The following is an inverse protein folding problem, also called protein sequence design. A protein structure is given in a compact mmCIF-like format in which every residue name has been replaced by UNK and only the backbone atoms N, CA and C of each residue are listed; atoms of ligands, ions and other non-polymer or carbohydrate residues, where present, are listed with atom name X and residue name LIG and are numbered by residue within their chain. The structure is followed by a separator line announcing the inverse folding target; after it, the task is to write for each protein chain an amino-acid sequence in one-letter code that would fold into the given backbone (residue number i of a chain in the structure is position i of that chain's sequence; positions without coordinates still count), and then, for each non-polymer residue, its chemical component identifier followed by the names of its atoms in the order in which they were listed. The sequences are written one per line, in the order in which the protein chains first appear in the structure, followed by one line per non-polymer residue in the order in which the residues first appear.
data_IF_932059730291
#
_entry.id   IF_932059730291
#
_cell.length_a   1.000
_cell.length_b   1.000
_cell.length_c   1.000
_cell.angle_alpha   90.00
_cell.angle_beta   90.00
_cell.angle_gamma   90.00
#
_symmetry.space_group_name_H-M   'P 1'
#
loop_
_entity.id
_entity.type
_entity.pdbx_description
1 polymer ?
#
# COMPACT_ATOMS: atom_id res chain seq x y z
N UNK A 1 2.62 -12.80 18.38
CA UNK A 1 3.06 -13.43 20.32
C UNK A 1 3.01 -11.83 21.02
N UNK A 2 3.48 -12.41 22.16
CA UNK A 2 3.76 -11.39 22.88
C UNK A 2 5.67 -10.14 22.90
N UNK A 3 5.52 -9.21 22.21
CA UNK A 3 6.23 -8.46 21.61
C UNK A 3 7.56 -7.57 22.89
N UNK A 4 6.64 -7.83 24.29
CA UNK A 4 7.22 -7.32 25.38
C UNK A 4 8.29 -8.22 26.07
N UNK A 5 8.36 -9.38 26.02
CA UNK A 5 9.28 -10.37 26.22
C UNK A 5 10.42 -10.24 26.09
N UNK A 6 11.61 -10.44 27.29
CA UNK A 6 13.14 -9.79 27.61
C UNK A 6 13.79 -10.58 26.29
N UNK A 7 13.45 -11.56 25.23
CA UNK A 7 14.20 -12.50 24.24
C UNK A 7 14.20 -11.43 23.44
N UNK A 8 12.36 -11.05 22.80
CA UNK A 8 12.33 -10.12 21.83
C UNK A 8 12.87 -8.87 22.07
N UNK A 9 13.16 -8.19 23.06
CA UNK A 9 12.48 -6.83 23.13
C UNK A 9 14.70 -7.07 23.01
N UNK A 10 15.46 -7.44 23.76
CA UNK A 10 17.13 -7.86 23.39
C UNK A 10 17.30 -8.29 21.93
N UNK A 11 16.41 -8.76 21.37
CA UNK A 11 16.87 -9.07 19.60
C UNK A 11 16.39 -8.07 18.95
N UNK A 12 14.97 -6.78 19.00
CA UNK A 12 14.92 -5.90 18.64
C UNK A 12 16.09 -4.53 18.77
N UNK A 13 16.43 -4.64 20.05
CA UNK A 13 17.39 -3.48 20.35
C UNK A 13 18.85 -3.67 19.62
N UNK A 14 19.27 -5.00 18.89
CA UNK A 14 20.40 -4.95 18.17
C UNK A 14 20.36 -5.09 16.86
N UNK A 15 19.09 -5.61 16.01
CA UNK A 15 18.83 -5.94 14.46
C UNK A 15 18.94 -4.75 13.81
N UNK A 16 19.22 -4.63 12.89
CA UNK A 16 18.60 -3.62 11.78
C UNK A 16 17.45 -3.37 10.98
N UNK A 17 16.28 -4.42 10.85
CA UNK A 17 15.20 -3.91 10.61
C UNK A 17 14.08 -5.33 11.47
N UNK A 18 12.96 -5.31 11.26
CA UNK A 18 11.60 -5.78 11.94
C UNK A 18 10.98 -5.86 11.20
N UNK A 19 10.43 -6.83 10.97
CA UNK A 19 8.98 -7.49 10.31
C UNK A 19 8.35 -8.04 10.97
N UNK A 20 7.33 -7.22 11.62
CA UNK A 20 6.58 -7.74 12.29
C UNK A 20 5.19 -8.32 12.06
N UNK A 21 5.31 -9.65 12.21
CA UNK A 21 4.19 -10.56 11.45
C UNK A 21 2.97 -10.64 12.48
N UNK A 22 1.70 -9.75 11.70
CA UNK A 22 0.44 -10.08 12.62
C UNK A 22 -0.78 -10.66 12.51
N UNK A 23 -1.48 -11.23 13.87
CA UNK A 23 -2.31 -12.41 13.35
C UNK A 23 -3.60 -11.56 13.13
N UNK A 24 -4.02 -10.44 13.47
CA UNK A 24 -4.71 -10.20 12.78
C UNK A 24 -5.11 -9.45 10.47
N UNK A 25 -3.28 -9.50 10.31
CA UNK A 25 -3.50 -9.54 9.19
C UNK A 25 -3.52 -10.66 8.30
N UNK A 26 -3.14 -11.74 9.15
CA UNK A 26 -3.53 -13.46 8.58
C UNK A 26 -4.90 -13.57 8.81
N UNK A 27 -5.68 -13.30 9.97
CA UNK A 27 -7.02 -13.59 10.28
C UNK A 27 -8.16 -12.83 9.08
N UNK A 28 -7.48 -11.09 8.89
CA UNK A 28 -7.96 -10.75 7.59
C UNK A 28 -7.56 -11.33 6.19
N UNK A 29 -6.99 -12.25 6.39
CA UNK A 29 -6.10 -12.74 5.14
C UNK A 29 -5.35 -11.96 4.36
N UNK A 30 -4.45 -10.86 4.37
CA UNK A 30 -3.88 -10.07 4.12
C UNK A 30 -2.41 -10.90 4.12
N UNK A 31 -1.80 -10.97 2.74
CA UNK A 31 -0.45 -11.79 2.61
C UNK A 31 0.60 -10.90 2.25
N UNK A 32 1.67 -10.97 2.27
CA UNK A 32 2.20 -11.59 3.15
C UNK A 32 1.75 -10.63 4.78
N UNK A 33 1.62 -11.66 6.05
CA UNK A 33 0.96 -10.99 7.21
C UNK A 33 1.89 -10.22 7.75
N UNK A 34 2.56 -10.03 6.66
CA UNK A 34 3.60 -8.67 7.52
C UNK A 34 2.75 -7.33 8.05
N UNK A 35 2.79 -6.09 9.02
CA UNK A 35 2.33 -5.49 9.51
C UNK A 35 3.18 -4.38 9.36
N UNK A 36 2.84 -2.74 8.31
CA UNK A 36 3.28 -1.83 8.08
C UNK A 36 3.59 -1.12 9.18
N UNK A 37 2.46 -1.12 10.10
CA UNK A 37 2.57 -0.26 10.94
C UNK A 37 3.66 -0.18 12.43
N UNK A 38 3.53 -1.48 12.91
CA UNK A 38 4.64 -1.90 13.89
C UNK A 38 6.22 -2.39 13.16
N UNK A 39 5.90 -2.56 11.83
CA UNK A 39 7.57 -3.03 10.99
C UNK A 39 8.11 -1.86 10.91
N UNK A 40 9.45 -2.03 11.12
CA UNK A 40 10.40 -0.83 10.92
C UNK A 40 11.72 -1.14 10.35
N UNK A 41 12.59 -0.63 9.39
CA UNK A 41 14.10 -0.53 8.80
C UNK A 41 14.97 0.59 9.84
N UNK A 42 15.89 -0.02 9.80
CA UNK A 42 17.31 1.59 10.14
C UNK A 42 17.71 1.78 8.46
N UNK A 43 17.82 0.62 7.10
CA UNK A 43 18.38 1.09 6.17
C UNK A 43 17.31 2.17 5.17
N UNK A 44 16.18 2.72 5.33
CA UNK A 44 15.43 3.56 4.92
C UNK A 44 16.05 4.18 4.04
N UNK A 45 17.29 5.22 4.89
CA UNK A 45 17.48 6.35 4.47
C UNK A 45 18.35 6.09 3.56
N UNK A 46 19.57 4.31 3.67
CA UNK A 46 20.55 4.36 2.76
C UNK A 46 20.13 3.57 1.12
N UNK A 47 18.98 3.15 1.86
CA UNK A 47 17.97 2.74 0.70
C UNK A 47 17.72 3.76 -0.42
N UNK A 48 17.11 4.57 0.36
CA UNK A 48 16.65 5.88 -0.73
C UNK A 48 18.01 6.63 -1.31
N UNK A 49 19.21 6.77 -0.75
CA UNK A 49 20.13 6.92 -1.74
C UNK A 49 20.57 6.62 -2.67
N UNK A 50 20.54 5.23 -2.70
CA UNK A 50 20.97 4.22 -3.77
C UNK A 50 20.33 4.01 -4.64
N UNK A 51 18.67 4.26 -4.51
CA UNK A 51 17.24 4.10 -5.66
C UNK A 51 17.25 5.73 -6.21
N UNK A 52 17.89 6.65 -5.46
CA UNK A 52 17.41 8.06 -5.78
C UNK A 52 17.83 8.31 -7.59
N UNK A 53 19.24 7.83 -8.34
CA UNK A 53 19.47 7.60 -9.47
C UNK A 53 18.33 6.87 -10.11
N UNK A 54 17.86 5.30 -9.75
CA UNK A 54 16.80 4.91 -10.75
C UNK A 54 15.20 5.39 -10.50
N UNK A 55 15.00 5.81 -9.41
CA UNK A 55 13.41 5.99 -8.93
C UNK A 55 13.47 7.36 -8.28
N UNK A 56 13.95 8.25 -8.73
CA UNK A 56 14.05 10.14 -8.07
C UNK A 56 12.55 10.27 -7.55
N UNK A 57 13.23 10.86 -5.47
CA UNK A 57 12.38 10.83 -5.32
C UNK A 57 12.29 9.71 -4.11
N UNK A 58 12.30 8.19 -4.54
CA UNK A 58 12.06 7.45 -3.65
C UNK A 58 11.55 7.62 -2.11
N UNK A 59 12.44 7.92 -1.42
CA UNK A 59 12.51 7.97 -0.28
C UNK A 59 11.30 9.13 0.37
N UNK A 60 10.62 10.07 -0.55
CA UNK A 60 9.93 10.74 -0.45
C UNK A 60 8.46 10.03 -0.64
N UNK A 61 8.40 9.04 -1.22
CA UNK A 61 7.16 8.55 -2.03
C UNK A 61 7.24 7.10 -0.52
N UNK A 62 8.13 6.62 -0.25
CA UNK A 62 8.02 5.90 1.02
C UNK A 62 7.59 6.52 1.76
N UNK A 63 8.00 7.45 2.54
CA UNK A 63 7.48 8.42 3.71
C UNK A 63 6.02 8.95 3.48
N UNK A 64 5.70 9.22 2.65
CA UNK A 64 4.17 9.28 2.31
C UNK A 64 3.58 8.31 2.57
N UNK A 65 3.74 7.38 1.67
CA UNK A 65 3.19 6.10 1.62
C UNK A 65 2.74 5.75 3.23
N UNK A 66 3.92 5.46 4.07
CA UNK A 66 4.03 4.89 5.59
C UNK A 66 2.96 6.24 6.22
N UNK A 67 3.15 7.29 5.90
CA UNK A 67 1.96 8.29 6.61
C UNK A 67 0.39 8.10 6.29
N UNK A 68 0.71 7.59 5.02
CA UNK A 68 -1.20 7.51 4.74
C UNK A 68 -1.72 6.19 5.01
N UNK A 69 -0.44 5.15 5.54
CA UNK A 69 -1.01 4.13 6.17
C UNK A 69 -1.26 4.38 7.81
N UNK A 70 -0.71 4.94 9.05
CA UNK A 70 -0.99 5.56 9.67
C UNK A 70 -2.26 6.83 9.64
N UNK A 71 -2.25 7.37 9.16
CA UNK A 71 -3.57 8.24 8.78
C UNK A 71 -4.82 7.51 8.29
N UNK A 72 -4.84 6.48 7.10
CA UNK A 72 -5.73 5.71 7.11
C UNK A 72 -5.81 4.56 8.70
N UNK A 73 -5.50 4.04 9.31
CA UNK A 73 -5.43 3.43 10.74
C UNK A 73 -6.35 4.36 12.04
N UNK A 74 -5.81 5.77 11.91
CA UNK A 74 -6.75 6.06 12.80
C UNK A 74 -7.87 6.56 12.10
N UNK A 75 -8.51 6.97 10.85
CA UNK A 75 -9.62 7.05 10.34
C UNK A 75 -10.39 6.00 10.36
N UNK A 76 -9.73 4.75 10.01
CA UNK A 76 -10.44 3.29 10.54
C UNK A 76 -10.53 3.18 11.80
N UNK A 77 -9.82 3.39 12.85
CA UNK A 77 -10.65 3.40 14.42
C UNK A 77 -11.86 4.43 14.76
N UNK A 78 -11.55 5.18 14.12
CA UNK A 78 -12.63 6.52 14.42
C UNK A 78 -13.44 6.31 13.46
N UNK A 79 -13.51 5.36 12.48
CA UNK A 79 -14.79 4.95 11.88
C UNK A 79 -15.58 3.45 12.43
N UNK A 80 -14.83 3.00 12.95
CA UNK A 80 -15.31 1.52 13.43
C UNK A 80 -16.52 2.33 14.82
N UNK A 81 -16.09 3.04 15.35
CA UNK A 81 -17.18 4.08 16.42
C UNK A 81 -18.02 4.72 15.82
N UNK A 82 -17.64 5.52 14.61
CA UNK A 82 -19.14 6.37 14.29
C UNK A 82 -19.97 5.66 12.87
N UNK A 83 -19.34 5.14 12.64
CA UNK A 83 -20.09 4.58 11.32
C UNK A 83 -18.71 5.01 10.21
N UNK A 84 -19.49 4.32 9.04
CA UNK A 84 -19.13 5.58 7.83
C UNK A 84 -19.97 6.26 7.20
N UNK A 85 -20.79 6.23 7.45
CA UNK A 85 -21.65 7.23 7.22
C UNK A 85 -21.93 8.29 7.88
N UNK A 86 -20.77 8.35 9.09
CA UNK A 86 -20.91 9.40 10.24
C UNK A 86 -19.51 9.98 10.15
N UNK A 87 -18.55 9.46 8.85
CA UNK A 87 -17.13 9.63 8.62
C UNK A 87 -17.61 10.77 7.40
N UNK A 88 -16.37 12.14 7.27
CA UNK A 88 -16.51 12.89 6.71
C UNK A 88 -16.13 11.93 5.37
N UNK A 89 -16.20 12.82 4.07
CA UNK A 89 -16.13 11.86 2.55
C UNK A 89 -14.47 12.23 2.81
N UNK A 90 -14.42 13.30 3.11
CA UNK A 90 -12.33 13.64 2.78
C UNK A 90 -11.37 12.32 3.75
N UNK A 91 -11.91 12.22 4.73
CA UNK A 91 -11.50 11.36 5.58
C UNK A 91 -11.93 9.89 5.07
N UNK A 92 -12.91 9.58 4.44
CA UNK A 92 -12.86 8.35 3.59
C UNK A 92 -12.51 8.00 2.90
N UNK A 93 -11.79 9.15 2.23
CA UNK A 93 -11.13 9.20 0.77
C UNK A 93 -9.68 8.61 1.24
N UNK A 94 -9.30 9.25 2.58
CA UNK A 94 -7.44 8.90 3.21
C UNK A 94 -7.68 7.76 2.79
N UNK A 95 -8.70 6.97 3.92
CA UNK A 95 -9.04 5.49 4.75
C UNK A 95 -8.61 5.08 2.95
N UNK A 96 -9.70 5.44 2.01
CA UNK A 96 -9.68 4.26 1.11
C UNK A 96 -8.73 4.34 0.25
N UNK A 97 -7.41 5.47 -0.02
CA UNK A 97 -6.01 5.60 -0.54
C UNK A 97 -5.62 4.75 0.28
N UNK A 98 -5.42 4.59 1.34
CA UNK A 98 -4.87 3.48 2.19
C UNK A 98 -4.80 2.18 2.25
N UNK A 99 -6.31 1.72 2.45
CA UNK A 99 -6.08 0.40 1.70
C UNK A 99 -6.75 -0.14 0.30
N UNK A 100 -6.05 0.91 -0.49
CA UNK A 100 -5.26 0.86 -2.08
C UNK A 100 -4.23 -0.05 -2.04
N UNK A 101 -3.25 1.25 -0.99
CA UNK A 101 -1.96 0.89 -1.17
C UNK A 101 -2.11 -0.62 -0.04
N UNK A 102 -2.27 -0.85 0.38
CA UNK A 102 -2.16 -2.28 1.33
C UNK A 102 -2.79 -3.02 0.06
N UNK A 103 -3.85 -3.26 -0.17
CA UNK A 103 -4.57 -4.38 -0.88
C UNK A 103 -4.02 -4.74 -2.47
N UNK A 104 -2.90 -3.23 -2.68
CA UNK A 104 -2.73 -2.88 -3.99
C UNK A 104 -1.25 -3.57 -4.44
N UNK A 105 -0.08 -3.32 -3.31
CA UNK A 105 1.17 -3.39 -3.47
C UNK A 105 1.58 -4.11 -2.13
N UNK A 106 1.10 -3.77 -1.06
CA UNK A 106 1.76 -4.19 -0.03
C UNK A 106 1.21 -6.50 0.08
N UNK A 107 0.02 -6.62 -0.48
CA UNK A 107 -0.33 -7.26 -0.48
C UNK A 107 0.71 -8.12 -1.56
N UNK A 108 0.93 -9.60 -1.48
CA UNK A 108 1.63 -10.34 -2.46
C UNK A 108 1.12 -11.93 -2.47
N UNK A 109 1.02 -12.74 -3.47
CA UNK A 109 0.64 -13.98 -3.30
C UNK A 109 1.96 -14.79 -4.16
N UNK A 110 2.58 -15.40 -3.16
CA UNK A 110 3.78 -16.63 -3.32
C UNK A 110 3.46 -17.76 -3.56
N UNK A 111 2.18 -18.14 -3.85
CA UNK A 111 1.75 -19.17 -4.61
C UNK A 111 1.97 -18.98 -6.40
N UNK A 112 1.66 -17.52 -6.31
CA UNK A 112 1.28 -17.21 -7.97
C UNK A 112 2.24 -16.98 -8.94
N UNK A 113 2.49 -17.36 -10.69
CA UNK A 113 3.72 -17.28 -10.70
C UNK A 113 4.37 -16.29 -11.55
N UNK A 114 2.96 -14.93 -11.40
CA UNK A 114 3.90 -13.69 -11.47
C UNK A 114 4.02 -12.75 -10.57
N UNK A 115 2.49 -13.39 -9.44
CA UNK A 115 3.37 -12.44 -8.49
C UNK A 115 4.10 -13.48 -7.26
N UNK A 116 4.45 -14.06 -7.41
CA UNK A 116 5.34 -14.67 -6.08
C UNK A 116 6.42 -13.63 -6.19
N UNK A 117 7.37 -13.53 -7.12
CA UNK A 117 8.59 -12.51 -7.32
C UNK A 117 8.55 -11.23 -7.90
N UNK A 118 8.38 -10.06 -7.06
CA UNK A 118 8.24 -8.90 -8.07
C UNK A 118 9.21 -7.95 -8.25
N UNK A 119 9.89 -7.94 -9.46
CA UNK A 119 11.48 -7.31 -9.98
C UNK A 119 11.93 -5.55 -9.58
N UNK A 120 12.50 -5.38 -8.97
CA UNK A 120 12.58 -3.71 -8.52
C UNK A 120 12.17 -2.78 -9.76
N UNK A 121 12.21 -3.17 -10.57
CA UNK A 121 11.80 -2.12 -11.83
C UNK A 121 10.45 -2.16 -11.51
N UNK A 122 10.05 -3.28 -11.65
CA UNK A 122 8.44 -3.43 -11.61
C UNK A 122 7.83 -2.71 -10.53
N UNK A 123 8.74 -3.03 -9.14
CA UNK A 123 8.23 -2.79 -7.88
C UNK A 123 8.29 -0.94 -7.88
N UNK A 124 9.29 -0.27 -8.48
CA UNK A 124 9.40 1.54 -8.94
C UNK A 124 8.44 1.67 -9.46
N UNK A 125 7.69 1.10 -10.74
CA UNK A 125 6.69 1.64 -11.48
C UNK A 125 5.61 1.58 -11.09
N UNK A 126 5.40 0.39 -10.23
CA UNK A 126 3.78 0.33 -9.43
C UNK A 126 3.78 1.28 -8.35
N UNK A 127 5.04 1.52 -7.79
CA UNK A 127 4.92 1.99 -6.56
C UNK A 127 4.27 3.80 -6.61
N UNK A 128 5.12 4.27 -8.22
CA UNK A 128 5.47 5.30 -8.63
C UNK A 128 3.24 5.91 -9.15
N UNK A 129 2.92 4.69 -9.54
CA UNK A 129 1.54 4.67 -10.03
C UNK A 129 0.73 4.95 -9.38
N UNK A 130 0.87 4.28 -7.81
CA UNK A 130 0.13 3.90 -6.56
C UNK A 130 0.41 5.65 -5.76
N UNK A 131 1.57 6.13 -6.02
CA UNK A 131 1.93 7.37 -5.32
C UNK A 131 0.84 8.37 -6.14
N UNK A 132 1.14 8.31 -7.35
CA UNK A 132 -0.04 9.71 -7.79
C UNK A 132 -1.45 9.41 -7.47
N UNK A 133 -1.87 8.02 -6.89
CA UNK A 133 -2.92 8.03 -6.37
C UNK A 133 -3.19 8.85 -4.90
N UNK A 134 -1.66 8.73 -4.07
CA UNK A 134 -2.26 9.43 -2.96
C UNK A 134 -1.97 10.94 -3.28
N UNK A 135 -0.88 12.03 -4.08
CA UNK A 135 -1.40 12.93 -4.72
C UNK A 135 -2.44 13.49 -5.28
N UNK A 136 -2.89 12.96 -5.64
CA UNK A 136 -4.49 13.29 -6.58
C UNK A 136 -5.60 13.80 -5.46
N UNK A 137 -5.84 14.73 -5.68
CA UNK A 137 -6.99 15.16 -5.44
C UNK A 137 -8.41 14.69 -5.61
N UNK A 138 -9.59 13.68 -4.97
CA UNK A 138 -10.55 13.44 -5.74
C UNK A 138 -11.65 13.94 -5.18
N UNK A 139 -12.62 14.09 -6.01
CA UNK A 139 -13.81 14.93 -5.54
C UNK A 139 -15.30 13.96 -6.14
N UNK A 140 -15.84 13.40 -5.05
CA UNK A 140 -16.83 12.69 -4.94
C UNK A 140 -18.23 13.46 -4.47
N UNK A 141 -19.36 13.08 -5.09
CA UNK A 141 -20.41 13.47 -4.64
C UNK A 141 -20.81 12.88 -3.15
N UNK A 142 -20.53 11.58 -3.00
CA UNK A 142 -21.07 10.81 -1.86
C UNK A 142 -19.97 9.67 -1.53
N UNK A 143 -19.87 8.51 -0.77
CA UNK A 143 -19.02 7.62 0.13
C UNK A 143 -19.58 6.33 -1.11
N UNK A 144 -20.90 6.70 -1.65
CA UNK A 144 -20.76 5.25 -2.62
C UNK A 144 -19.72 5.15 -3.53
N UNK A 145 -19.98 6.76 -4.41
CA UNK A 145 -19.32 7.23 -5.33
C UNK A 145 -17.66 6.59 -5.11
N UNK A 146 -17.04 7.16 -4.29
CA UNK A 146 -15.46 6.91 -3.55
C UNK A 146 -15.27 5.68 -3.38
N UNK A 147 -16.18 4.51 -2.94
CA UNK A 147 -15.89 3.47 -2.42
C UNK A 147 -15.73 2.63 -4.18
N UNK A 148 -16.87 2.48 -5.15
CA UNK A 148 -16.65 2.29 -6.37
C UNK A 148 -15.75 2.16 -6.92
N UNK A 149 -15.51 3.68 -6.86
CA UNK A 149 -14.28 4.32 -7.80
C UNK A 149 -12.94 3.13 -7.15
N UNK A 150 -12.80 3.21 -5.55
CA UNK A 150 -11.43 2.88 -5.31
C UNK A 150 -11.82 1.48 -5.33
N UNK A 151 -12.69 0.59 -5.21
CA UNK A 151 -12.72 -0.63 -5.40
C UNK A 151 -12.23 -1.07 -6.54
N UNK A 152 -12.91 -0.54 -8.11
CA UNK A 152 -12.11 -0.90 -9.39
C UNK A 152 -11.05 -0.19 -9.93
N UNK A 153 -10.46 0.50 -8.66
CA UNK A 153 -8.91 0.68 -9.03
C UNK A 153 -8.22 -0.36 -8.32
N UNK A 154 -8.70 -0.74 -7.18
CA UNK A 154 -8.03 -1.40 -6.36
C UNK A 154 -7.77 -2.98 -7.17
N UNK A 155 -9.07 -3.30 -7.96
CA UNK A 155 -9.29 -4.77 -8.64
C UNK A 155 -8.31 -4.39 -9.59
N UNK A 156 -8.39 -3.56 -10.94
CA UNK A 156 -7.52 -3.45 -11.94
C UNK A 156 -5.98 -3.34 -11.65
N UNK A 157 -5.60 -2.86 -10.66
CA UNK A 157 -3.74 -3.16 -9.85
C UNK A 157 -3.42 -4.05 -9.51
N UNK A 158 -4.31 -4.73 -8.53
CA UNK A 158 -4.64 -5.86 -8.28
C UNK A 158 -4.06 -7.59 -8.84
N UNK A 159 -5.41 -7.65 -10.40
CA UNK A 159 -5.30 -8.16 -11.60
C UNK A 159 -3.84 -7.89 -12.19
N UNK A 160 -3.25 -6.83 -12.48
CA UNK A 160 -1.93 -6.29 -12.93
C UNK A 160 -1.07 -6.91 -12.07
N UNK A 161 -0.96 -6.98 -11.43
CA UNK A 161 0.29 -8.34 -10.31
C UNK A 161 0.23 -9.51 -10.92
N UNK A 162 -1.20 -10.00 -11.55
CA UNK A 162 -1.13 -11.05 -11.99
C UNK A 162 -0.53 -11.21 -13.29
N UNK A 163 0.29 -10.53 -13.94
CA UNK A 163 0.20 -10.54 -15.37
C UNK A 163 1.58 -10.57 -15.55
N UNK A 164 2.65 -11.13 -16.70
CA UNK A 164 3.81 -11.08 -16.58
C UNK A 164 4.14 -9.41 -17.51
N UNK A 165 5.25 -9.52 -16.36
CA UNK A 165 5.84 -7.91 -16.20
C UNK A 165 6.40 -7.67 -17.81
N UNK A 166 6.12 -6.46 -18.43
CA UNK A 166 6.58 -5.71 -19.61
C UNK A 166 5.50 -6.14 -20.69
N UNK A 167 4.50 -7.37 -20.52
CA UNK A 167 3.82 -8.45 -21.40
C UNK A 167 2.74 -7.09 -22.28
N UNK A 168 2.34 -7.27 -23.41
CA UNK A 168 1.28 -6.36 -24.17
C UNK A 168 -0.14 -6.37 -23.20
N UNK A 169 -0.38 -7.54 -22.72
CA UNK A 169 -1.35 -7.31 -21.45
C UNK A 169 -1.22 -6.36 -20.28
N UNK A 170 0.07 -6.56 -20.18
CA UNK A 170 0.36 -5.61 -18.55
C UNK A 170 0.73 -4.23 -19.01
N UNK A 171 1.16 -4.19 -20.39
CA UNK A 171 1.29 -2.69 -20.78
C UNK A 171 -0.04 -1.82 -21.04
N UNK A 172 -0.85 -2.91 -21.39
CA UNK A 172 -2.45 -2.27 -21.77
C UNK A 172 -2.99 -1.94 -20.73
N UNK A 173 -2.96 -2.96 -19.43
CA UNK A 173 -3.47 -2.95 -18.13
C UNK A 173 -3.23 -1.69 -17.71
N UNK A 174 -1.57 -1.73 -17.54
CA UNK A 174 -0.88 -0.10 -16.64
C UNK A 174 -1.68 0.60 -17.57
N UNK A 175 -1.48 1.14 -18.79
CA UNK A 175 -1.95 2.35 -19.58
C UNK A 175 -3.62 2.48 -19.07
N UNK A 176 -4.16 1.62 -18.91
CA UNK A 176 -5.92 1.55 -18.39
C UNK A 176 -6.12 1.99 -16.91
N UNK A 177 -5.24 1.57 -16.25
CA UNK A 177 -5.32 2.35 -15.19
C UNK A 177 -4.55 3.27 -14.73
N UNK A 178 -3.75 4.01 -15.49
CA UNK A 178 -3.03 5.14 -15.56
C UNK A 178 -4.46 6.47 -15.96
N UNK A 179 -4.59 5.81 -17.04
CA UNK A 179 -5.80 6.44 -17.77
C UNK A 179 -7.07 6.58 -16.24
N UNK A 180 -7.36 5.46 -15.90
CA UNK A 180 -8.23 6.23 -14.95
C UNK A 180 -7.95 6.87 -13.68
N UNK A 181 -6.67 6.46 -13.18
CA UNK A 181 -6.10 7.60 -12.16
C UNK A 181 -6.22 8.93 -12.41
N UNK A 182 -5.84 9.22 -14.25
CA UNK A 182 -5.60 10.66 -14.24
C UNK A 182 -7.33 11.20 -14.91
N UNK A 183 -8.27 10.80 -15.26
CA UNK A 183 -9.65 10.66 -15.54
C UNK A 183 -10.40 10.65 -14.28
N UNK A 184 -9.76 10.17 -12.97
CA UNK A 184 -10.84 10.22 -11.77
C UNK A 184 -11.45 12.00 -11.56
N UNK A 185 -12.33 11.80 -10.81
CA UNK A 185 -12.61 13.50 -10.35
C UNK A 185 -11.91 13.75 -9.18
#
# INVERSE_FOLDING_TARGET
GNFEEPVTQATLAVVGAFLGLSRERSDSRRYPAIDPLISWSKYIVDVAQELEKMAPGWGKMVHKAKKMLHNGDEIGKRMEVVGEEGTALEDLIIYLKAELFDFSYLQQNSFDKQDAYCPLERQIVLFQLVNKCFEKIYRFHDHDEARKYFLTLQNQIKNMNFLAYDSDEYRNSFEAVEHLIESGK
#
